data_IF_233682843006
#
_entry.id   IF_233682843006
#
_cell.length_a   1.000
_cell.length_b   1.000
_cell.length_c   1.000
_cell.angle_alpha   90.00
_cell.angle_beta   90.00
_cell.angle_gamma   90.00
#
_symmetry.space_group_name_H-M   'P 1'
#
loop_
_entity.id
_entity.type
_entity.pdbx_description
1 polymer ?
#
# COMPACT_ATOMS: atom_id res chain seq x y z
N UNK A 1 21.05 0.64 18.93
CA UNK A 1 19.93 -0.54 19.72
C UNK A 1 19.79 -1.64 18.84
N UNK A 2 20.05 -2.91 20.03
CA UNK A 2 19.74 -4.33 19.18
C UNK A 2 17.93 -4.28 19.09
N UNK A 3 17.44 -4.13 18.20
CA UNK A 3 15.91 -4.59 17.42
C UNK A 3 15.44 -5.65 18.43
N UNK A 4 14.50 -5.46 19.11
CA UNK A 4 13.79 -6.70 19.78
C UNK A 4 12.83 -7.32 18.97
N UNK A 5 13.74 -8.54 17.81
CA UNK A 5 13.01 -9.15 17.11
C UNK A 5 11.21 -9.64 16.75
N UNK A 6 10.90 -10.38 18.63
CA UNK A 6 9.43 -10.34 18.76
C UNK A 6 8.83 -8.85 18.56
N UNK A 7 9.08 -8.19 19.32
CA UNK A 7 8.86 -6.60 18.87
C UNK A 7 8.42 -6.65 17.51
N UNK A 8 9.20 -6.38 16.83
CA UNK A 8 9.28 -6.42 15.44
C UNK A 8 8.00 -7.01 14.67
N UNK A 9 8.27 -8.71 15.17
CA UNK A 9 7.42 -9.42 14.52
C UNK A 9 5.52 -9.38 15.23
N UNK A 10 5.44 -8.76 15.84
CA UNK A 10 4.29 -8.67 16.49
C UNK A 10 3.82 -7.30 15.90
N UNK A 11 4.37 -5.87 15.77
CA UNK A 11 3.92 -5.03 14.81
C UNK A 11 3.56 -5.45 13.73
N UNK A 12 4.33 -6.36 13.07
CA UNK A 12 3.76 -6.55 11.53
C UNK A 12 2.70 -7.57 11.48
N UNK A 13 2.47 -8.10 12.52
CA UNK A 13 1.49 -9.08 12.96
C UNK A 13 -0.26 -8.20 12.48
N UNK A 14 0.00 -6.81 13.42
CA UNK A 14 -0.96 -6.04 13.74
C UNK A 14 -1.33 -5.69 12.78
N UNK A 15 0.03 -4.63 11.95
CA UNK A 15 -0.09 -4.42 10.32
C UNK A 15 -0.66 -5.26 9.06
N UNK A 16 -0.44 -6.46 9.32
CA UNK A 16 -0.72 -7.32 8.51
C UNK A 16 -2.28 -7.05 8.73
N UNK A 17 -3.05 -7.52 10.02
CA UNK A 17 -4.55 -7.66 10.37
C UNK A 17 -5.16 -5.85 9.59
N UNK A 18 -4.58 -4.99 10.28
CA UNK A 18 -4.81 -3.34 9.91
C UNK A 18 -5.09 -3.41 8.40
N UNK A 19 -4.20 -3.95 7.29
CA UNK A 19 -4.43 -3.56 6.03
C UNK A 19 -5.11 -4.61 5.24
N UNK A 20 -4.97 -6.23 6.14
CA UNK A 20 -5.96 -6.50 5.45
C UNK A 20 -7.40 -6.59 5.48
N UNK A 21 -7.71 -5.50 7.27
CA UNK A 21 -9.24 -5.22 7.67
C UNK A 21 -9.82 -3.78 6.70
N UNK A 22 -8.39 -3.29 6.44
CA UNK A 22 -9.00 -2.08 5.26
C UNK A 22 -9.37 -2.69 3.77
N UNK A 23 -8.35 -3.75 3.36
CA UNK A 23 -8.60 -3.90 2.02
C UNK A 23 -9.50 -4.91 1.75
N UNK A 24 -10.31 -5.79 3.34
CA UNK A 24 -11.59 -6.29 2.84
C UNK A 24 -12.85 -5.58 3.09
N UNK A 25 -12.98 -4.46 3.79
CA UNK A 25 -14.18 -3.02 3.81
C UNK A 25 -14.05 -2.63 2.97
N UNK A 26 -13.07 -1.86 2.13
CA UNK A 26 -13.09 -1.28 0.60
C UNK A 26 -13.91 -2.48 -0.15
N UNK A 27 -13.34 -3.07 -0.23
CA UNK A 27 -14.08 -4.53 -1.12
C UNK A 27 -15.43 -4.99 -0.99
N UNK A 28 -16.04 -5.19 0.53
CA UNK A 28 -17.19 -5.82 0.99
C UNK A 28 -18.14 -5.12 1.00
N UNK A 29 -17.81 -3.24 1.16
CA UNK A 29 -18.51 -2.03 1.73
C UNK A 29 -19.48 -1.22 -0.07
N UNK A 30 -17.97 -0.95 -0.64
CA UNK A 30 -18.24 -0.16 -1.91
C UNK A 30 -18.39 -0.75 -2.81
N UNK A 31 -18.21 -2.18 -3.34
CA UNK A 31 -18.60 -2.38 -4.72
C UNK A 31 -18.02 -3.97 -5.22
N UNK A 32 -17.25 -4.14 -4.20
CA UNK A 32 -16.97 -6.29 -4.33
C UNK A 32 -15.35 -5.68 -5.74
N UNK A 33 -15.37 -6.42 -6.45
CA UNK A 33 -13.76 -6.72 -6.89
C UNK A 33 -13.73 -5.74 -8.09
N UNK A 34 -14.86 -4.35 -7.81
CA UNK A 34 -14.19 -3.27 -8.89
C UNK A 34 -13.52 -2.46 -8.06
N UNK A 35 -13.38 -2.63 -7.10
CA UNK A 35 -12.77 -1.45 -6.00
C UNK A 35 -11.40 -1.73 -6.18
N UNK A 36 -11.01 -3.24 -6.63
CA UNK A 36 -9.55 -3.13 -7.13
C UNK A 36 -8.96 -2.13 -8.36
N UNK A 37 -10.17 -1.64 -8.68
CA UNK A 37 -9.77 -0.83 -10.11
C UNK A 37 -9.23 0.39 -9.44
N UNK A 38 -9.32 0.51 -7.90
CA UNK A 38 -8.67 2.06 -7.06
C UNK A 38 -6.76 1.77 -6.86
N UNK A 39 -6.16 2.84 -6.99
CA UNK A 39 -4.65 2.77 -6.79
C UNK A 39 -4.35 2.75 -5.28
N UNK A 40 -5.61 3.43 -4.41
CA UNK A 40 -6.25 2.96 -2.80
C UNK A 40 -5.66 1.80 -2.73
N UNK A 41 -6.84 0.35 -3.22
CA UNK A 41 -7.04 -0.60 -3.18
C UNK A 41 -5.90 -1.41 -3.45
N UNK A 42 -5.37 -1.20 -4.29
CA UNK A 42 -4.47 -2.56 -4.59
C UNK A 42 -2.88 -1.80 -3.95
N UNK A 43 -2.65 -0.23 -3.62
CA UNK A 43 -1.72 -0.41 -2.84
C UNK A 43 -1.57 -0.58 -1.65
N UNK A 44 -2.43 -1.19 -0.53
CA UNK A 44 -3.60 -1.38 0.13
C UNK A 44 -3.10 -3.17 0.28
N UNK A 45 -3.26 -3.49 -0.96
CA UNK A 45 -3.33 -5.35 -0.87
C UNK A 45 -1.42 -5.34 -1.21
N UNK A 46 -0.69 -4.88 -1.98
CA UNK A 46 0.26 -4.48 -2.00
C UNK A 46 0.85 -4.71 -0.61
N UNK A 47 0.56 -3.85 0.78
CA UNK A 47 1.33 -4.12 1.88
C UNK A 47 0.94 -4.86 2.13
N UNK A 48 -0.46 -5.24 2.57
CA UNK A 48 -0.91 -6.68 3.02
C UNK A 48 -0.66 -7.93 2.27
N UNK A 49 -0.05 -8.22 1.13
CA UNK A 49 0.81 -9.13 0.70
C UNK A 49 2.28 -9.26 0.70
N UNK A 50 2.80 -7.84 1.02
CA UNK A 50 4.11 -8.01 1.09
C UNK A 50 4.41 -8.31 2.70
N UNK A 51 3.93 -7.53 3.46
CA UNK A 51 4.15 -8.11 4.76
C UNK A 51 3.29 -9.41 5.45
N UNK A 52 2.65 -10.16 4.88
CA UNK A 52 2.56 -11.10 4.68
C UNK A 52 3.37 -12.69 4.82
N UNK A 53 4.31 -12.29 3.69
CA UNK A 53 5.68 -12.67 3.01
C UNK A 53 6.60 -12.02 3.91
N UNK A 54 6.91 -11.38 4.50
CA UNK A 54 7.70 -10.46 5.34
C UNK A 54 7.58 -11.67 6.78
N UNK A 55 6.28 -11.63 7.37
CA UNK A 55 5.94 -12.56 8.32
C UNK A 55 6.10 -13.90 7.98
N UNK A 56 6.15 -14.74 7.10
CA UNK A 56 6.76 -15.89 6.62
C UNK A 56 8.03 -15.96 6.67
N UNK A 57 9.23 -15.18 6.19
CA UNK A 57 10.32 -15.29 5.90
C UNK A 57 11.07 -15.02 7.59
N UNK A 58 10.02 -14.34 8.27
CA UNK A 58 10.92 -13.78 9.44
C UNK A 58 10.20 -15.04 10.58
N UNK A 59 9.50 -16.17 10.32
CA UNK A 59 8.85 -17.43 11.19
C UNK A 59 9.80 -18.18 10.48
N UNK A 60 10.81 -18.38 9.43
CA UNK A 60 11.69 -19.13 8.90
C UNK A 60 13.11 -19.55 9.40
N UNK A 61 13.18 -20.25 10.37
CA UNK A 61 15.07 -20.73 10.55
C UNK A 61 15.77 -19.97 9.54
N UNK A 62 17.01 -19.33 9.26
CA UNK A 62 17.77 -19.21 8.65
C UNK A 62 17.58 -18.52 7.38
N UNK A 63 16.18 -18.06 7.17
CA UNK A 63 16.51 -17.22 6.16
C UNK A 63 16.59 -15.25 6.47
N UNK A 64 17.37 -14.88 6.11
CA UNK A 64 17.24 -13.46 5.82
C UNK A 64 16.29 -12.26 5.51
N UNK A 65 15.61 -12.11 6.58
CA UNK A 65 14.16 -11.25 6.27
C UNK A 65 15.15 -9.72 6.48
N UNK A 66 16.01 -9.20 6.72
CA UNK A 66 16.94 -8.09 6.24
C UNK A 66 18.18 -7.81 5.15
N UNK A 67 17.33 -9.27 4.28
CA UNK A 67 18.64 -8.97 3.09
C UNK A 67 18.11 -7.88 1.79
N UNK A 68 19.60 -7.32 1.45
CA UNK A 68 19.68 -6.33 1.07
C UNK A 68 18.25 -5.88 -0.34
N UNK A 69 17.88 -7.31 -1.16
CA UNK A 69 16.92 -7.43 -2.21
C UNK A 69 15.68 -6.85 -1.68
N UNK A 70 15.33 -7.55 -0.62
CA UNK A 70 14.35 -7.65 0.41
C UNK A 70 13.52 -6.51 0.85
N UNK A 71 14.89 -5.84 1.18
CA UNK A 71 14.81 -4.02 1.76
C UNK A 71 14.25 -3.01 0.72
N UNK A 72 15.06 -2.91 -0.16
CA UNK A 72 14.71 -2.81 -1.55
C UNK A 72 13.30 -2.63 -2.16
N UNK A 73 13.26 -3.46 -2.54
CA UNK A 73 11.61 -3.93 -2.70
C UNK A 73 10.82 -3.56 -1.74
N UNK A 74 10.90 -3.50 -0.22
CA UNK A 74 9.79 -2.89 0.59
C UNK A 74 10.16 -1.26 0.71
N UNK A 75 11.42 -0.63 0.40
CA UNK A 75 11.22 0.84 -0.26
C UNK A 75 10.24 0.81 -1.08
N UNK A 76 10.29 0.44 -2.19
CA UNK A 76 9.67 0.39 -3.45
C UNK A 76 7.40 0.46 -2.90
N UNK A 77 7.39 -0.29 -2.24
CA UNK A 77 5.94 -0.66 -1.06
C UNK A 77 5.51 0.47 -0.72
N UNK A 78 6.55 0.91 0.30
CA UNK A 78 6.76 2.08 0.91
C UNK A 78 6.16 3.25 0.06
N UNK A 79 7.07 3.39 -0.95
CA UNK A 79 6.54 4.62 -1.41
C UNK A 79 5.67 4.48 -2.21
N UNK A 80 5.16 3.63 -2.89
CA UNK A 80 3.77 3.33 -3.28
C UNK A 80 2.22 3.41 -2.15
N UNK A 81 2.58 2.91 -1.50
CA UNK A 81 1.56 3.24 0.02
C UNK A 81 1.48 4.55 0.33
N UNK A 82 3.03 5.04 0.09
CA UNK A 82 2.72 6.96 1.31
C UNK A 82 2.41 7.68 -0.46
N UNK A 83 2.25 7.02 -1.64
CA UNK A 83 1.81 7.97 -2.54
C UNK A 83 -0.07 7.88 -2.17
N UNK A 84 -0.93 7.00 -1.75
CA UNK A 84 -1.82 6.92 -1.52
C UNK A 84 -2.30 7.84 -0.07
N UNK A 85 -1.20 7.73 0.74
CA UNK A 85 -1.80 8.73 2.27
C UNK A 85 -1.36 10.45 1.63
N UNK A 86 -0.52 10.82 0.44
CA UNK A 86 0.00 12.15 0.21
C UNK A 86 -0.92 12.08 -0.90
N UNK A 87 -1.54 11.74 -1.32
CA UNK A 87 -2.76 12.04 -2.21
C UNK A 87 -3.86 12.06 -1.61
N UNK A 88 -4.40 11.51 -0.78
CA UNK A 88 -5.72 11.12 -0.16
C UNK A 88 -5.27 12.88 0.48
N UNK A 89 -4.49 13.45 1.72
CA UNK A 89 -4.22 14.17 2.56
C UNK A 89 -4.76 15.68 1.75
N UNK A 90 -4.30 15.76 1.27
CA UNK A 90 -4.06 16.94 0.51
C UNK A 90 -4.76 16.98 -1.09
N UNK A 91 -5.55 16.35 -1.37
CA UNK A 91 -6.46 16.08 -2.77
C UNK A 91 -7.80 15.60 -2.56
N UNK A 92 -7.82 14.50 -1.61
CA UNK A 92 -9.02 13.72 -1.55
C UNK A 92 -9.73 13.91 0.04
N UNK A 93 -9.33 14.38 0.93
CA UNK A 93 -9.80 14.86 2.57
C UNK A 93 -10.81 15.94 1.87
N UNK A 94 -9.51 16.97 1.70
CA UNK A 94 -10.78 18.41 1.58
C UNK A 94 -11.68 18.46 1.02
N UNK A 95 -12.27 17.28 0.11
CA UNK A 95 -13.30 17.35 -0.60
C UNK A 95 -14.30 15.72 -0.38
N UNK A 96 -13.82 15.45 1.24
CA UNK A 96 -14.32 13.68 1.42
C UNK A 96 -15.30 14.08 2.08
N UNK A 97 -17.01 14.00 1.60
CA UNK A 97 -18.05 13.38 3.05
C UNK A 97 -18.23 12.77 3.42
N UNK A 98 -17.55 11.66 3.60
CA UNK A 98 -17.25 10.59 4.41
C UNK A 98 -15.66 10.42 5.35
N UNK A 99 -15.64 11.18 5.92
CA UNK A 99 -14.61 11.21 6.19
C UNK A 99 -14.27 10.19 7.35
N UNK A 100 -14.63 10.04 8.47
CA UNK A 100 -14.66 9.24 9.53
C UNK A 100 -15.15 8.21 9.47
N UNK A 101 -14.84 7.04 7.73
CA UNK A 101 -15.09 5.96 8.10
C UNK A 101 -13.53 4.83 8.47
N UNK A 102 -13.86 3.90 9.10
CA UNK A 102 -12.71 2.70 9.34
C UNK A 102 -11.71 2.62 7.83
N UNK A 103 -12.49 2.17 7.37
CA UNK A 103 -11.52 1.66 6.21
C UNK A 103 -10.77 2.48 6.04
N UNK A 104 -11.22 4.08 5.81
CA UNK A 104 -10.54 5.07 4.69
C UNK A 104 -9.28 5.76 5.85
N UNK A 105 -9.64 5.52 7.04
CA UNK A 105 -8.35 6.01 7.95
C UNK A 105 -6.92 4.92 7.96
N UNK A 106 -7.85 3.30 7.37
CA UNK A 106 -6.98 2.43 7.89
C UNK A 106 -6.07 2.32 6.27
N UNK A 107 -6.65 2.64 5.41
CA UNK A 107 -6.37 2.34 3.98
C UNK A 107 -5.89 3.64 3.70
N UNK A 108 -5.50 4.60 4.07
CA UNK A 108 -5.37 6.42 4.01
C UNK A 108 -3.97 6.46 4.95
N UNK A 109 -4.48 6.55 5.95
CA UNK A 109 -3.35 7.06 7.07
C UNK A 109 -2.81 5.86 7.74
N UNK A 110 -3.28 4.70 8.56
CA UNK A 110 -2.86 4.15 9.89
C UNK A 110 -1.79 3.36 9.11
N UNK A 111 -2.35 2.10 7.86
CA UNK A 111 -1.17 1.25 6.94
C UNK A 111 -0.12 2.17 6.49
N UNK A 112 -0.48 3.30 5.48
CA UNK A 112 0.79 4.12 5.34
C UNK A 112 1.80 4.32 6.13
N UNK A 113 0.94 5.47 7.03
CA UNK A 113 2.25 5.77 8.01
C UNK A 113 2.83 4.77 8.97
N UNK A 114 2.34 3.68 9.45
CA UNK A 114 2.36 2.54 10.13
C UNK A 114 3.32 1.86 9.48
N UNK A 115 3.75 1.54 8.16
CA UNK A 115 4.33 0.67 7.32
C UNK A 115 5.42 1.53 6.84
N UNK A 116 5.29 3.18 6.87
CA UNK A 116 6.97 4.05 6.95
C UNK A 116 7.38 3.74 8.21
N UNK A 117 6.72 4.05 8.80
CA UNK A 117 7.75 3.87 10.41
C UNK A 117 8.32 2.17 10.72
N UNK A 118 7.70 1.36 10.58
CA UNK A 118 8.58 -0.35 10.22
C UNK A 118 9.86 -0.14 9.28
N UNK A 119 9.70 0.84 8.03
CA UNK A 119 10.64 0.62 7.30
C UNK A 119 11.95 2.09 7.73
N UNK A 120 11.36 2.89 7.98
CA UNK A 120 12.17 3.99 8.87
C UNK A 120 13.60 3.91 10.27
N UNK A 121 12.38 2.57 10.97
CA UNK A 121 13.01 2.09 12.13
C UNK A 121 13.57 0.81 12.52
N UNK A 122 12.62 -0.23 11.62
CA UNK A 122 13.53 -1.28 11.89
C UNK A 122 13.91 -2.30 10.57
N UNK A 123 13.92 -1.69 9.59
CA UNK A 123 15.18 -2.22 8.23
C UNK A 123 16.49 -1.37 8.56
N UNK A 124 17.00 -2.16 7.90
CA UNK A 124 18.96 -2.43 7.70
C UNK A 124 19.00 -1.34 7.26
N UNK A 125 19.73 -0.56 7.78
CA UNK A 125 19.75 0.80 6.97
C UNK A 125 21.26 0.78 5.70
N UNK A 126 21.38 1.52 4.71
CA UNK A 126 22.28 1.90 3.81
C UNK A 126 22.07 0.61 2.70
N UNK A 127 20.77 -0.26 2.64
CA UNK A 127 20.61 -1.22 1.54
C UNK A 127 20.05 -0.19 0.28
N UNK A 128 19.56 1.01 0.13
CA UNK A 128 19.04 1.34 -1.19
C UNK A 128 20.61 2.16 -2.01
N UNK A 129 19.78 1.86 -3.52
CA UNK A 129 21.27 2.17 -4.50
C UNK A 129 20.71 3.37 -5.02
N UNK A 130 21.24 4.06 -6.00
CA UNK A 130 20.72 5.37 -6.48
C UNK A 130 19.95 5.59 -7.16
N UNK A 131 20.04 4.43 -8.17
CA UNK A 131 18.79 4.26 -8.50
C UNK A 131 17.51 3.77 -8.45
N UNK A 132 17.30 3.10 -7.30
CA UNK A 132 16.34 2.84 -6.72
C UNK A 132 14.55 3.52 -6.58
N UNK A 133 14.94 4.99 -6.08
CA UNK A 133 13.66 5.76 -6.00
C UNK A 133 13.39 5.64 -8.00
N UNK A 134 14.10 5.32 -8.71
CA UNK A 134 13.46 5.62 -10.10
C UNK A 134 12.56 4.36 -10.30
N UNK A 135 13.60 3.25 -9.69
CA UNK A 135 12.70 1.70 -10.15
C UNK A 135 11.01 1.73 -9.39
N UNK A 136 11.35 2.50 -8.03
CA UNK A 136 9.87 2.59 -7.32
C UNK A 136 9.07 3.10 -8.26
N UNK A 137 8.74 3.73 -8.65
CA UNK A 137 7.83 4.82 -9.81
C UNK A 137 7.70 3.92 -10.78
N UNK A 138 8.11 2.77 -11.05
CA UNK A 138 7.31 1.51 -11.94
C UNK A 138 6.25 1.39 -11.64
N UNK A 139 5.88 1.07 -10.75
CA UNK A 139 4.59 0.58 -9.61
C UNK A 139 3.19 1.79 -10.05
N UNK A 140 3.85 2.80 -9.58
CA UNK A 140 2.42 3.90 -9.70
C UNK A 140 2.19 4.34 -11.59
N UNK A 141 3.21 4.15 -12.40
CA UNK A 141 3.17 4.43 -13.70
C UNK A 141 2.43 3.63 -14.14
N UNK A 142 2.45 2.17 -13.94
CA UNK A 142 2.26 0.90 -14.59
C UNK A 142 0.80 1.07 -13.67
N UNK A 143 0.25 1.47 -12.78
CA UNK A 143 -1.05 1.67 -12.41
C UNK A 143 -1.74 3.13 -13.46
N UNK A 144 -1.09 3.63 -13.22
CA UNK A 144 -1.56 4.92 -14.71
C UNK A 144 -1.40 4.79 -16.18
N UNK A 145 -0.90 3.85 -16.89
CA UNK A 145 -1.28 3.35 -17.97
C UNK A 145 -2.30 2.46 -17.36
N UNK A 146 -2.57 1.81 -17.02
CA UNK A 146 -3.72 0.64 -16.89
C UNK A 146 -5.40 1.92 -16.49
N UNK A 147 -5.06 2.08 -15.42
CA UNK A 147 -6.07 3.62 -15.20
C UNK A 147 -6.40 4.39 -16.92
N UNK A 148 -5.36 5.02 -17.46
CA UNK A 148 -5.99 5.40 -18.86
C UNK A 148 -6.60 4.52 -19.71
N UNK A 149 -6.13 3.12 -19.92
CA UNK A 149 -6.15 2.17 -20.26
C UNK A 149 -7.61 1.47 -19.84
N UNK A 150 -7.84 1.36 -18.80
CA UNK A 150 -9.35 1.05 -18.86
C UNK A 150 -9.98 2.04 -18.99
N UNK A 151 -9.69 3.27 -18.55
CA UNK A 151 -10.96 4.52 -19.20
C UNK A 151 -10.95 4.76 -20.93
N UNK A 152 -10.30 4.75 -21.46
CA UNK A 152 -10.15 4.70 -23.34
C UNK A 152 -10.52 3.20 -23.85
N UNK A 153 -10.52 2.61 -23.01
CA UNK A 153 -10.64 1.28 -23.39
C UNK A 153 -11.60 -0.15 -23.25
N UNK A 154 -11.25 -0.45 -22.25
CA UNK A 154 -11.65 -1.74 -21.48
C UNK A 154 -13.28 -0.99 -21.14
N UNK A 155 -13.04 0.05 -20.69
CA UNK A 155 -14.35 0.54 -19.96
C UNK A 155 -15.25 -0.13 -18.48
N UNK A 156 -14.53 -0.51 -17.93
CA UNK A 156 -15.05 -1.68 -17.18
C UNK A 156 -15.85 -0.21 -16.14
N UNK A 157 -16.45 -0.81 -15.55
CA UNK A 157 -17.29 0.12 -14.19
C UNK A 157 -16.66 0.16 -12.91
N UNK A 158 -16.45 1.35 -12.56
CA UNK A 158 -15.60 1.47 -11.35
C UNK A 158 -16.83 1.94 -10.28
N UNK A 159 -16.91 1.11 -9.40
CA UNK A 159 -17.88 1.42 -8.17
C UNK A 159 -18.20 2.54 -7.69
N UNK A 160 -18.81 3.57 -7.17
CA UNK A 160 -18.83 5.09 -7.13
C UNK A 160 -17.76 5.88 -7.58
N UNK A 161 -17.44 5.67 -8.86
CA UNK A 161 -16.56 6.95 -9.14
C UNK A 161 -17.62 8.17 -9.94
N UNK A 162 -16.93 8.85 -9.67
CA UNK A 162 -17.94 9.98 -10.52
C UNK A 162 -17.68 10.25 -11.80
N UNK A 163 -16.15 10.12 -12.05
CA UNK A 163 -15.73 10.01 -13.16
C UNK A 163 -15.52 8.56 -14.37
N UNK A 164 -16.29 7.28 -13.76
CA UNK A 164 -16.56 6.50 -14.45
C UNK A 164 -16.06 6.39 -16.37
N UNK A 165 -15.45 5.93 -16.97
CA UNK A 165 -14.75 4.62 -16.28
C UNK A 165 -13.70 5.19 -15.77
N UNK A 166 -13.42 5.93 -15.47
CA UNK A 166 -11.99 6.09 -14.64
C UNK A 166 -12.07 6.27 -13.08
N UNK A 167 -11.23 6.35 -12.82
CA UNK A 167 -10.61 5.56 -10.77
C UNK A 167 -10.90 7.09 -10.66
N UNK A 168 -10.37 8.37 -11.22
CA UNK A 168 -10.15 9.76 -10.33
C UNK A 168 -10.17 10.81 -11.72
N UNK A 169 -10.62 11.96 -11.46
CA UNK A 169 -10.72 13.18 -12.60
C UNK A 169 -9.36 13.14 -13.05
N UNK A 170 -9.22 13.10 -14.59
CA UNK A 170 -8.38 14.23 -14.91
C UNK A 170 -8.74 15.11 -15.91
#
# INVERSE_FOLDING_TARGET
MKLNYKFIFYSRVLLFLAAFTGVYLEITKHGGFGMLLYYTVLSNLLVTIFTGYLLRVMSRSGENWQSPTLIRLKGGVTMSIMITCVIYHFMLAPIATDFYRVENFLCHYIVPLWFLADTLFFDKQGQYKIWDPVLWTILPLVYMIFALFNGLVLKLNIPNSKDNPFPYFF
#
